data_IF_807927459640
#
_entry.id   IF_807927459640
#
_cell.length_a   1.000
_cell.length_b   1.000
_cell.length_c   1.000
_cell.angle_alpha   90.00
_cell.angle_beta   90.00
_cell.angle_gamma   90.00
#
_symmetry.space_group_name_H-M   'P 1'
#
loop_
_entity.id
_entity.type
_entity.pdbx_description
1 polymer ?
#
# COMPACT_ATOMS: atom_id res chain seq x y z
N UNK A 1 -44.33 -27.36 76.48
CA UNK A 1 -43.31 -28.06 75.30
C UNK A 1 -43.79 -26.33 73.96
N UNK A 2 -42.23 -26.72 73.72
CA UNK A 2 -41.14 -25.82 73.63
C UNK A 2 -40.83 -24.74 73.04
N UNK A 3 -40.41 -23.53 73.49
CA UNK A 3 -40.24 -22.18 72.67
C UNK A 3 -39.08 -22.59 71.73
N UNK A 4 -38.12 -22.95 71.99
CA UNK A 4 -37.17 -23.01 71.48
C UNK A 4 -37.09 -24.39 70.23
N UNK A 5 -37.35 -24.99 70.16
CA UNK A 5 -37.83 -26.23 69.39
C UNK A 5 -38.30 -25.32 68.20
N UNK A 6 -39.25 -24.65 67.96
CA UNK A 6 -40.03 -23.68 67.13
C UNK A 6 -39.11 -22.55 66.46
N UNK A 7 -37.95 -21.89 67.01
CA UNK A 7 -36.96 -21.35 66.70
C UNK A 7 -35.64 -22.04 65.96
N UNK A 8 -35.59 -23.31 66.47
CA UNK A 8 -34.55 -23.67 65.88
C UNK A 8 -35.65 -24.47 64.74
N UNK A 9 -36.66 -24.57 64.75
CA UNK A 9 -37.26 -24.66 63.24
C UNK A 9 -37.27 -24.22 62.03
N UNK A 10 -37.53 -22.90 62.72
CA UNK A 10 -37.60 -21.61 61.62
C UNK A 10 -36.15 -21.41 61.33
N UNK A 11 -35.32 -21.23 62.15
CA UNK A 11 -33.75 -21.23 61.59
C UNK A 11 -33.63 -22.06 60.23
N UNK A 12 -33.94 -23.45 60.80
CA UNK A 12 -32.93 -24.41 59.64
C UNK A 12 -34.19 -23.93 58.78
N UNK A 13 -35.22 -23.60 58.29
CA UNK A 13 -36.02 -23.81 57.37
C UNK A 13 -35.99 -22.22 56.59
N UNK A 14 -35.54 -20.89 57.11
CA UNK A 14 -34.65 -19.84 56.58
C UNK A 14 -33.32 -20.33 56.37
N UNK A 15 -32.43 -20.95 57.20
CA UNK A 15 -31.44 -21.51 56.41
C UNK A 15 -31.24 -21.87 54.75
N UNK A 16 -32.42 -22.95 54.90
CA UNK A 16 -32.72 -23.76 53.85
C UNK A 16 -33.10 -23.09 52.71
N UNK A 17 -34.08 -22.05 52.84
CA UNK A 17 -34.97 -21.08 52.46
C UNK A 17 -33.12 -20.48 51.20
N UNK A 18 -32.38 -19.00 52.05
CA UNK A 18 -31.33 -18.95 51.55
C UNK A 18 -30.43 -20.23 50.77
N UNK A 19 -29.88 -21.03 51.36
CA UNK A 19 -29.45 -21.74 50.69
C UNK A 19 -29.79 -22.12 49.42
N UNK A 20 -31.21 -22.56 48.99
CA UNK A 20 -32.02 -22.92 47.64
C UNK A 20 -31.93 -21.42 47.26
N UNK A 21 -31.78 -20.19 47.30
CA UNK A 21 -32.26 -19.16 46.52
C UNK A 21 -30.71 -19.00 46.07
N UNK A 22 -29.47 -19.17 47.28
CA UNK A 22 -27.48 -18.84 46.44
C UNK A 22 -27.90 -19.99 45.45
N UNK A 23 -27.94 -21.26 45.34
CA UNK A 23 -27.98 -22.47 44.56
C UNK A 23 -28.63 -21.54 43.30
N UNK A 24 -30.10 -21.59 43.17
CA UNK A 24 -30.23 -20.92 41.89
C UNK A 24 -29.63 -19.61 41.29
N UNK A 25 -29.35 -19.11 42.15
CA UNK A 25 -28.40 -17.56 41.32
C UNK A 25 -26.90 -18.41 41.15
N UNK A 26 -26.49 -19.29 42.09
CA UNK A 26 -25.24 -19.55 41.20
C UNK A 26 -25.60 -20.52 39.72
N UNK A 27 -26.32 -21.12 39.60
CA UNK A 27 -26.88 -21.63 38.32
C UNK A 27 -27.28 -20.48 37.57
N UNK A 28 -27.38 -19.50 37.45
CA UNK A 28 -28.49 -18.44 36.68
C UNK A 28 -26.61 -17.50 36.33
N UNK A 29 -25.72 -17.50 37.54
CA UNK A 29 -24.73 -17.26 37.11
C UNK A 29 -23.41 -18.06 35.78
N UNK A 30 -23.89 -18.76 36.10
CA UNK A 30 -23.09 -20.44 35.25
C UNK A 30 -23.74 -20.18 33.90
N UNK A 31 -24.88 -19.99 33.19
CA UNK A 31 -25.06 -20.03 32.34
C UNK A 31 -25.10 -18.28 31.90
N UNK A 32 -25.10 -17.38 32.44
CA UNK A 32 -24.49 -16.31 31.58
C UNK A 32 -23.82 -16.73 31.48
N UNK A 33 -22.38 -17.05 32.23
CA UNK A 33 -21.01 -17.03 32.08
C UNK A 33 -20.70 -18.07 30.64
N UNK A 34 -21.56 -18.85 30.79
CA UNK A 34 -21.74 -19.82 29.33
C UNK A 34 -21.88 -19.06 27.94
N UNK A 35 -22.96 -18.47 28.02
CA UNK A 35 -23.34 -17.96 27.01
C UNK A 35 -22.63 -16.55 26.76
N UNK A 36 -22.09 -16.12 27.50
CA UNK A 36 -21.01 -14.98 27.31
C UNK A 36 -19.56 -15.11 26.86
N UNK A 37 -19.21 -16.42 27.30
CA UNK A 37 -17.92 -17.61 26.87
C UNK A 37 -18.37 -17.56 25.10
N UNK A 38 -19.81 -18.44 25.34
CA UNK A 38 -19.51 -18.63 24.00
C UNK A 38 -20.13 -17.76 22.48
N UNK A 39 -20.60 -16.66 23.58
CA UNK A 39 -20.58 -15.21 21.92
C UNK A 39 -18.98 -14.68 22.01
N UNK A 40 -18.07 -14.34 22.84
CA UNK A 40 -16.99 -13.83 23.31
C UNK A 40 -16.20 -14.95 21.60
N UNK A 41 -15.76 -16.59 21.89
CA UNK A 41 -15.39 -17.26 21.05
C UNK A 41 -16.04 -16.95 19.44
N UNK A 42 -17.19 -17.12 19.46
CA UNK A 42 -18.30 -16.77 18.19
C UNK A 42 -17.63 -15.27 17.71
N UNK A 43 -17.94 -14.37 18.52
CA UNK A 43 -17.44 -13.21 18.05
C UNK A 43 -15.68 -13.25 17.76
N UNK A 44 -14.71 -14.02 18.36
CA UNK A 44 -13.24 -13.91 18.05
C UNK A 44 -13.48 -14.90 16.54
N UNK A 45 -14.21 -15.96 16.42
CA UNK A 45 -14.59 -16.87 15.19
C UNK A 45 -14.47 -15.93 14.13
N UNK A 46 -15.50 -15.19 14.30
CA UNK A 46 -15.79 -14.14 13.28
C UNK A 46 -14.63 -13.00 13.15
N UNK A 47 -14.19 -12.31 13.83
CA UNK A 47 -12.97 -11.55 13.25
C UNK A 47 -11.81 -12.53 13.17
N UNK A 48 -11.57 -13.65 13.36
CA UNK A 48 -10.50 -14.44 12.50
C UNK A 48 -10.67 -14.68 11.28
N UNK A 49 -12.23 -14.87 11.00
CA UNK A 49 -12.49 -15.50 9.40
C UNK A 49 -12.32 -13.81 8.99
N UNK A 50 -13.28 -12.79 9.34
CA UNK A 50 -12.59 -11.25 8.56
C UNK A 50 -11.40 -11.21 8.47
N UNK A 51 -10.71 -11.20 9.24
CA UNK A 51 -9.13 -11.00 8.87
C UNK A 51 -8.31 -11.50 7.75
N UNK A 52 -8.84 -12.99 8.03
CA UNK A 52 -8.42 -14.47 6.79
C UNK A 52 -8.95 -13.48 5.51
N UNK A 53 -10.12 -13.05 5.51
CA UNK A 53 -10.53 -13.00 3.79
C UNK A 53 -10.03 -11.63 3.20
N UNK A 54 -9.40 -10.71 4.77
CA UNK A 54 -8.88 -9.63 4.22
C UNK A 54 -7.71 -9.46 4.01
N UNK A 55 -6.65 -10.09 4.54
CA UNK A 55 -5.41 -10.98 4.07
C UNK A 55 -5.04 -11.64 2.65
N UNK A 56 -6.23 -12.41 2.58
CA UNK A 56 -6.25 -12.93 1.33
C UNK A 56 -6.78 -12.21 0.08
N UNK A 57 -7.59 -11.26 0.01
CA UNK A 57 -7.76 -10.16 -0.43
C UNK A 57 -6.68 -9.21 -0.66
N UNK A 58 -5.51 -8.82 0.22
CA UNK A 58 -4.74 -8.00 0.36
C UNK A 58 -3.68 -8.67 -0.69
N UNK A 59 -3.47 -9.93 -0.19
CA UNK A 59 -2.64 -10.73 -0.92
C UNK A 59 -2.56 -10.71 -2.55
N UNK A 60 -3.63 -11.17 -2.77
CA UNK A 60 -4.06 -11.18 -4.37
C UNK A 60 -3.88 -9.72 -5.01
N UNK A 61 -4.48 -8.94 -4.39
CA UNK A 61 -4.08 -7.20 -4.97
C UNK A 61 -3.01 -7.05 -5.29
N UNK A 62 -2.01 -7.29 -3.85
CA UNK A 62 -0.54 -7.32 -3.97
C UNK A 62 -0.25 -7.67 -4.92
N UNK A 63 -0.28 -9.06 -5.57
CA UNK A 63 -0.04 -10.03 -7.08
C UNK A 63 -0.48 -9.71 -8.06
N UNK A 64 -1.46 -8.81 -7.79
CA UNK A 64 -2.15 -8.68 -9.39
C UNK A 64 -1.18 -7.03 -9.54
N UNK A 65 -1.17 -6.42 -8.77
CA UNK A 65 -0.10 -5.06 -8.47
C UNK A 65 1.21 -5.59 -8.91
N UNK A 66 1.82 -6.12 -8.79
CA UNK A 66 3.01 -6.91 -8.83
C UNK A 66 3.25 -7.66 -10.22
N UNK A 67 2.03 -8.35 -11.17
CA UNK A 67 2.26 -8.91 -12.11
C UNK A 67 2.03 -7.77 -13.41
N UNK A 68 1.08 -6.50 -12.81
CA UNK A 68 1.06 -5.74 -13.55
C UNK A 68 2.41 -4.79 -14.12
N UNK A 69 2.69 -4.54 -12.62
CA UNK A 69 4.00 -3.59 -12.94
C UNK A 69 5.34 -4.37 -13.44
N UNK A 70 5.57 -5.81 -13.02
CA UNK A 70 6.38 -6.72 -13.80
C UNK A 70 6.37 -6.68 -15.54
N UNK A 71 5.24 -6.63 -15.92
CA UNK A 71 4.58 -6.71 -17.48
C UNK A 71 4.59 -4.94 -17.95
N UNK A 72 4.57 -3.98 -17.77
CA UNK A 72 4.83 -2.97 -17.71
C UNK A 72 6.53 -2.62 -18.09
N UNK A 73 7.04 -3.39 -16.98
CA UNK A 73 8.70 -3.38 -16.87
C UNK A 73 9.54 -4.12 -18.01
N UNK A 74 8.70 -4.76 -18.02
CA UNK A 74 9.19 -5.27 -19.39
C UNK A 74 9.34 -5.24 -20.75
N UNK A 75 7.42 -4.20 -20.78
CA UNK A 75 7.27 -3.48 -22.18
C UNK A 75 8.44 -2.15 -22.50
N UNK A 76 8.45 -1.46 -21.31
CA UNK A 76 9.14 -0.49 -20.95
C UNK A 76 11.03 -1.06 -21.37
N UNK A 77 11.57 -2.54 -20.68
CA UNK A 77 12.82 -2.90 -21.62
C UNK A 77 12.97 -3.17 -22.64
N UNK A 78 11.66 -3.58 -23.32
CA UNK A 78 11.85 -3.75 -24.47
C UNK A 78 11.62 -2.39 -25.56
N UNK A 79 11.09 -1.15 -25.20
CA UNK A 79 11.13 -0.12 -25.90
C UNK A 79 12.59 0.38 -26.06
N UNK A 80 13.00 0.33 -24.93
CA UNK A 80 14.28 0.77 -24.67
C UNK A 80 15.61 -0.34 -25.11
N UNK A 81 15.24 -0.97 -25.64
CA UNK A 81 16.48 -2.18 -26.09
C UNK A 81 16.36 -1.37 -27.72
N UNK A 82 14.96 -1.23 -28.24
CA UNK A 82 14.52 -0.91 -29.80
C UNK A 82 15.59 0.72 -29.70
N UNK A 83 15.38 1.18 -29.06
CA UNK A 83 15.60 2.52 -28.84
C UNK A 83 17.17 2.57 -28.86
N UNK A 84 17.89 1.76 -28.26
CA UNK A 84 19.06 1.69 -27.73
C UNK A 84 19.93 0.92 -29.34
N UNK A 85 19.22 0.04 -30.00
CA UNK A 85 19.11 -1.08 -31.16
C UNK A 85 19.20 0.02 -32.61
N UNK A 86 18.56 1.18 -32.53
CA UNK A 86 18.02 1.95 -33.32
C UNK A 86 19.48 3.46 -32.83
N UNK A 87 19.63 3.88 -32.07
CA UNK A 87 20.94 4.74 -31.57
C UNK A 87 22.26 4.31 -32.12
N UNK A 88 22.12 2.69 -32.32
CA UNK A 88 23.94 1.97 -32.45
C UNK A 88 23.54 1.98 -33.44
N UNK A 89 22.97 1.83 -34.38
CA UNK A 89 22.77 1.76 -36.12
C UNK A 89 23.61 2.73 -36.36
N UNK A 90 24.69 1.81 -37.39
CA UNK A 90 25.81 2.65 -38.03
C UNK A 90 25.24 3.53 -39.15
N UNK A 91 24.13 3.48 -39.46
CA UNK A 91 23.19 3.73 -41.33
C UNK A 91 22.71 5.37 -40.40
N UNK A 92 22.73 5.25 -39.42
CA UNK A 92 21.90 6.55 -38.98
C UNK A 92 22.71 7.82 -39.15
N UNK A 93 22.00 9.06 -40.20
CA UNK A 93 23.01 10.50 -40.23
C UNK A 93 23.35 10.70 -38.54
N UNK A 94 24.49 11.11 -37.91
CA UNK A 94 24.25 11.42 -36.50
C UNK A 94 24.58 12.95 -36.76
N UNK A 95 24.27 14.35 -35.91
CA UNK A 95 23.74 15.90 -36.39
C UNK A 95 24.45 16.19 -34.65
N UNK A 96 25.03 16.77 -34.63
CA UNK A 96 25.90 17.29 -33.54
C UNK A 96 24.69 18.34 -32.98
N UNK A 97 24.09 18.36 -31.83
CA UNK A 97 23.52 19.18 -31.23
C UNK A 97 24.06 20.45 -30.52
N UNK A 98 23.75 21.90 -30.78
CA UNK A 98 24.88 22.78 -29.98
C UNK A 98 24.30 22.68 -28.17
N UNK A 99 25.34 23.33 -27.93
CA UNK A 99 25.17 23.31 -26.35
C UNK A 99 24.36 24.52 -25.72
N UNK A 100 23.46 25.36 -26.58
CA UNK A 100 22.65 25.94 -26.37
C UNK A 100 21.49 24.77 -26.23
N UNK A 101 21.42 23.90 -27.12
CA UNK A 101 20.17 22.81 -27.27
C UNK A 101 20.38 21.83 -25.63
N UNK A 102 21.39 21.48 -25.81
CA UNK A 102 21.62 20.59 -24.38
C UNK A 102 21.24 21.43 -23.17
N UNK A 103 21.83 22.87 -23.23
CA UNK A 103 21.53 23.12 -21.92
C UNK A 103 20.15 24.01 -21.78
N UNK A 104 18.92 24.04 -22.71
CA UNK A 104 17.59 24.58 -22.36
C UNK A 104 17.14 23.16 -22.39
N UNK A 105 17.47 22.15 -22.73
CA UNK A 105 16.67 21.08 -22.66
C UNK A 105 17.02 20.39 -20.96
N UNK A 106 17.99 20.65 -20.68
CA UNK A 106 18.06 20.44 -19.01
C UNK A 106 17.44 21.12 -18.13
N UNK A 107 17.31 22.62 -18.86
CA UNK A 107 16.76 23.11 -18.10
C UNK A 107 14.96 22.63 -17.86
N UNK A 108 14.61 22.93 -19.26
CA UNK A 108 13.58 21.65 -18.95
C UNK A 108 12.61 20.90 -18.68
N UNK A 109 13.40 19.55 -18.41
CA UNK A 109 13.85 18.34 -17.52
C UNK A 109 14.04 18.65 -16.30
N UNK A 110 14.65 19.27 -15.56
CA UNK A 110 14.83 19.84 -14.19
C UNK A 110 13.85 20.99 -13.48
N UNK A 111 13.51 21.71 -14.53
CA UNK A 111 12.60 22.63 -13.98
C UNK A 111 13.65 24.26 -13.07
N UNK A 112 15.03 24.25 -13.72
CA UNK A 112 15.86 25.06 -13.19
C UNK A 112 16.48 25.29 -14.07
N UNK A 113 16.36 27.34 -14.49
CA UNK A 113 17.08 27.69 -15.47
C UNK A 113 18.90 27.90 -14.92
N UNK A 114 20.15 27.56 -15.43
CA UNK A 114 21.28 27.73 -15.22
C UNK A 114 21.69 29.02 -14.87
N UNK A 115 21.96 29.75 -13.63
CA UNK A 115 22.34 30.93 -13.43
C UNK A 115 23.37 31.58 -14.02
N UNK A 116 24.31 31.03 -15.27
CA UNK A 116 24.86 31.22 -15.81
C UNK A 116 24.82 30.82 -17.28
N UNK A 117 25.17 31.36 -18.84
CA UNK A 117 24.45 30.87 -19.59
C UNK A 117 25.59 30.17 -20.25
N UNK A 118 26.52 30.52 -19.64
CA UNK A 118 28.16 29.45 -20.00
C UNK A 118 28.17 28.58 -18.94
N UNK A 119 27.63 28.22 -17.85
CA UNK A 119 28.35 27.24 -16.88
C UNK A 119 27.38 25.69 -17.30
N UNK A 120 26.91 25.78 -18.47
CA UNK A 120 26.40 24.16 -19.47
C UNK A 120 27.51 23.62 -19.57
N UNK A 121 28.38 24.23 -19.65
CA UNK A 121 29.90 24.11 -19.89
C UNK A 121 30.79 24.11 -18.56
N UNK A 122 30.43 23.17 -17.78
CA UNK A 122 31.15 23.60 -16.89
C UNK A 122 32.79 23.37 -17.15
N UNK A 123 33.34 24.83 -16.55
CA UNK A 123 34.66 25.19 -17.29
C UNK A 123 36.16 24.99 -16.57
N UNK A 124 35.80 23.16 -16.72
CA UNK A 124 37.00 22.59 -17.21
C UNK A 124 36.56 21.65 -17.63
N UNK A 125 35.52 20.84 -18.30
CA UNK A 125 35.22 20.02 -18.81
C UNK A 125 35.49 20.29 -20.50
N UNK A 126 35.53 19.15 -21.37
CA UNK A 126 36.01 19.53 -23.01
C UNK A 126 34.47 19.78 -23.29
N UNK A 127 34.94 20.76 -23.91
CA UNK A 127 32.99 21.09 -25.00
C UNK A 127 33.04 19.57 -25.75
N UNK A 128 32.06 18.61 -24.63
CA UNK A 128 31.80 17.58 -25.53
C UNK A 128 30.39 17.37 -26.37
N UNK A 129 30.98 17.20 -27.70
CA UNK A 129 29.94 17.23 -28.35
C UNK A 129 28.65 15.86 -28.35
N UNK A 130 27.69 16.72 -28.24
CA UNK A 130 26.59 16.07 -27.81
C UNK A 130 25.67 15.78 -28.90
N UNK A 131 25.04 14.36 -29.25
CA UNK A 131 24.29 13.99 -30.84
C UNK A 131 23.42 13.36 -30.54
N UNK A 132 22.42 13.70 -31.27
CA UNK A 132 21.16 13.60 -31.70
C UNK A 132 20.55 12.37 -31.08
N UNK A 133 21.58 10.92 -31.50
CA UNK A 133 21.68 9.49 -31.01
C UNK A 133 21.60 10.04 -29.87
N UNK A 134 22.51 10.27 -28.71
CA UNK A 134 22.74 10.61 -27.62
C UNK A 134 21.75 11.15 -26.99
N UNK A 135 20.57 12.36 -27.42
CA UNK A 135 19.63 12.81 -27.20
C UNK A 135 18.39 12.11 -26.60
N UNK A 136 18.32 10.83 -28.25
CA UNK A 136 17.01 10.01 -28.36
C UNK A 136 17.35 8.91 -27.22
N UNK A 137 18.34 8.89 -26.46
CA UNK A 137 18.21 8.08 -25.60
C UNK A 137 17.95 8.61 -24.47
N UNK A 138 18.44 9.88 -23.73
CA UNK A 138 17.91 10.37 -22.67
C UNK A 138 16.72 11.05 -22.91
N UNK A 139 15.75 11.46 -23.88
CA UNK A 139 14.42 11.45 -24.35
C UNK A 139 13.29 10.55 -23.85
N UNK A 140 14.12 9.06 -24.38
CA UNK A 140 13.31 7.99 -24.33
C UNK A 140 13.52 7.50 -22.37
N UNK A 141 14.69 7.83 -21.82
CA UNK A 141 14.92 7.39 -20.55
C UNK A 141 13.48 8.40 -19.71
N UNK A 142 13.93 9.83 -20.05
CA UNK A 142 13.08 10.49 -19.74
C UNK A 142 11.34 10.29 -19.79
N UNK A 143 10.88 9.93 -20.62
CA UNK A 143 9.81 9.16 -20.95
C UNK A 143 9.63 7.84 -20.16
N UNK A 144 10.41 6.94 -20.00
CA UNK A 144 9.98 5.85 -18.70
C UNK A 144 9.76 6.75 -17.74
N UNK A 145 10.75 7.23 -17.09
CA UNK A 145 9.90 7.67 -15.68
C UNK A 145 9.13 8.48 -15.75
N UNK A 146 8.87 9.69 -16.71
CA UNK A 146 7.15 10.10 -16.42
C UNK A 146 6.50 9.22 -17.00
N UNK A 147 5.81 8.15 -17.43
CA UNK A 147 5.41 7.37 -17.33
C UNK A 147 5.16 6.13 -15.75
N UNK A 148 6.07 6.04 -15.71
CA UNK A 148 6.20 5.39 -14.21
C UNK A 148 5.41 6.79 -13.06
N UNK A 149 6.29 7.64 -13.45
CA UNK A 149 5.66 8.70 -11.94
C UNK A 149 3.75 8.61 -12.40
N UNK A 150 3.02 9.05 -13.53
CA UNK A 150 2.03 9.02 -13.98
C UNK A 150 0.98 8.13 -13.64
N UNK A 151 2.12 6.56 -14.00
CA UNK A 151 0.86 5.66 -13.48
C UNK A 151 0.75 5.37 -11.75
N UNK A 152 2.06 5.33 -10.66
CA UNK A 152 1.65 5.78 -9.66
C UNK A 152 1.22 6.95 -8.90
N UNK A 153 0.64 7.74 -9.59
CA UNK A 153 0.47 8.85 -9.24
C UNK A 153 -1.73 8.54 -9.82
N UNK A 154 -1.59 7.70 -11.09
CA UNK A 154 -3.25 7.07 -11.02
C UNK A 154 -3.47 6.06 -10.06
N UNK A 155 -2.65 5.15 -10.02
CA UNK A 155 -2.59 4.24 -8.85
C UNK A 155 -3.26 4.47 -7.31
N UNK A 156 -2.54 5.89 -7.04
CA UNK A 156 -2.87 6.84 -6.15
C UNK A 156 -4.53 6.74 -5.60
N UNK A 157 -4.56 7.91 -7.01
CA UNK A 157 -6.28 8.05 -7.10
C UNK A 157 -7.39 7.46 -7.31
N UNK A 158 -7.20 6.18 -7.70
CA UNK A 158 -7.69 5.00 -8.05
C UNK A 158 -8.04 4.43 -6.31
N UNK A 159 -7.07 4.34 -5.62
CA UNK A 159 -7.10 3.79 -3.93
C UNK A 159 -7.52 4.75 -3.51
N UNK A 160 -7.29 6.42 -3.47
CA UNK A 160 -8.00 7.32 -2.98
C UNK A 160 -9.88 6.89 -3.27
N UNK A 161 -10.29 7.24 -4.84
CA UNK A 161 -11.32 6.51 -4.62
C UNK A 161 -11.99 5.44 -4.20
N UNK A 162 -11.26 4.16 -3.89
CA UNK A 162 -12.10 3.31 -3.77
C UNK A 162 -12.10 2.87 -2.27
N UNK A 163 -11.33 4.34 -1.16
CA UNK A 163 -11.50 4.36 0.31
C UNK A 163 -12.41 5.35 0.20
N UNK A 164 -13.03 6.50 -1.04
CA UNK A 164 -14.05 7.22 -0.18
C UNK A 164 -13.39 8.55 -0.28
N UNK A 165 -12.14 8.70 -0.30
CA UNK A 165 -11.26 10.02 -0.19
C UNK A 165 -11.36 11.10 -0.97
N UNK A 166 -11.50 10.51 -2.30
CA UNK A 166 -11.25 11.54 -3.69
C UNK A 166 -13.23 10.95 -4.22
N UNK A 167 -13.15 11.74 -4.89
CA UNK A 167 -14.77 11.68 -5.83
C UNK A 167 -14.50 11.64 -7.42
#
# INVERSE_FOLDING_TARGET
>A
MNIYLSLIFAAVAAFGAWRHRAMIADADLLTLRLEYSQAREEAAADARKKEQVMQQATAEIDALNADLTAERERKNRVIYKEVISYVKSPDIERCNLPDDFVRIHEAAATGIMPDDPAAASGSDDQSRTFTDAELIEVVADNYLSCRAVADRLSGLQDWLKSVGIAK
#
